data_IF_406748898747
#
_entry.id   IF_406748898747
#
_cell.length_a   1.000
_cell.length_b   1.000
_cell.length_c   1.000
_cell.angle_alpha   90.00
_cell.angle_beta   90.00
_cell.angle_gamma   90.00
#
_symmetry.space_group_name_H-M   'P 1'
#
loop_
_entity.id
_entity.type
_entity.pdbx_description
1 polymer ?
#
# COMPACT_ATOMS: atom_id res chain seq x y z
N UNK A 1 -26.77 -22.60 -0.57
CA UNK A 1 -26.83 -23.73 -1.63
C UNK A 1 -27.39 -24.92 -0.65
N UNK A 2 -26.68 -25.39 0.12
CA UNK A 2 -27.40 -26.85 0.57
C UNK A 2 -28.55 -27.03 1.60
N UNK A 3 -28.98 -25.68 2.00
CA UNK A 3 -29.74 -26.01 3.11
C UNK A 3 -31.21 -25.23 2.68
N UNK A 4 -31.17 -24.44 1.59
CA UNK A 4 -31.98 -23.53 0.68
C UNK A 4 -32.79 -24.30 -0.39
N UNK A 5 -34.21 -23.18 -0.56
CA UNK A 5 -35.14 -23.84 -1.03
C UNK A 5 -34.19 -24.03 -2.67
N UNK A 6 -33.18 -23.97 -2.86
CA UNK A 6 -32.72 -23.94 -4.11
C UNK A 6 -32.37 -25.21 -4.95
N UNK A 7 -32.79 -25.64 -6.31
CA UNK A 7 -32.41 -26.57 -6.66
C UNK A 7 -31.74 -27.50 -6.48
N UNK A 8 -30.35 -26.89 -6.62
CA UNK A 8 -29.27 -28.00 -5.76
C UNK A 8 -29.15 -28.02 -4.58
N UNK A 9 -29.85 -28.38 -3.38
CA UNK A 9 -30.39 -28.82 -2.57
C UNK A 9 -31.26 -30.22 -2.90
N UNK A 10 -31.48 -30.46 -3.53
CA UNK A 10 -32.07 -31.91 -4.10
C UNK A 10 -31.16 -32.48 -5.56
N UNK A 11 -30.41 -32.01 -5.92
CA UNK A 11 -29.23 -32.54 -6.75
C UNK A 11 -28.10 -33.05 -6.15
N UNK A 12 -28.39 -34.59 -6.92
CA UNK A 12 -27.30 -35.45 -6.15
C UNK A 12 -25.78 -34.89 -6.75
N UNK A 13 -25.71 -34.20 -8.16
CA UNK A 13 -24.46 -33.57 -9.25
C UNK A 13 -25.08 -32.30 -9.44
N UNK A 14 -23.58 -31.52 -9.07
CA UNK A 14 -23.76 -29.90 -9.35
C UNK A 14 -22.93 -29.51 -10.62
N UNK A 15 -23.19 -29.30 -11.42
CA UNK A 15 -22.39 -28.71 -12.59
C UNK A 15 -21.90 -27.88 -11.77
N UNK A 16 -20.20 -27.56 -12.20
CA UNK A 16 -19.46 -26.46 -12.31
C UNK A 16 -19.10 -25.47 -13.19
N UNK A 17 -19.66 -24.87 -14.30
CA UNK A 17 -19.27 -24.57 -15.38
C UNK A 17 -18.06 -23.63 -15.28
N UNK A 18 -17.27 -23.55 -16.38
CA UNK A 18 -15.71 -22.92 -16.67
C UNK A 18 -14.96 -23.18 -15.22
N UNK A 19 -15.13 -24.21 -14.57
CA UNK A 19 -14.28 -24.81 -13.90
C UNK A 19 -13.07 -25.67 -14.27
N UNK A 20 -12.07 -25.23 -13.66
CA UNK A 20 -10.93 -26.77 -14.32
C UNK A 20 -11.08 -27.43 -13.31
N UNK A 21 -11.21 -28.77 -13.42
CA UNK A 21 -11.13 -29.92 -12.70
C UNK A 21 -9.36 -29.95 -11.67
N UNK A 22 -8.27 -29.73 -12.10
CA UNK A 22 -7.30 -29.56 -11.01
C UNK A 22 -7.25 -28.70 -10.51
N UNK A 23 -7.73 -27.34 -10.71
CA UNK A 23 -7.80 -26.23 -9.75
C UNK A 23 -8.92 -26.43 -8.72
N UNK A 24 -9.83 -26.76 -8.97
CA UNK A 24 -10.86 -27.17 -8.21
C UNK A 24 -11.21 -28.42 -7.33
N UNK A 25 -10.44 -29.49 -7.83
CA UNK A 25 -9.51 -30.61 -6.77
C UNK A 25 -8.87 -29.82 -5.70
N UNK A 26 -7.71 -29.40 -5.70
CA UNK A 26 -6.57 -28.13 -5.55
C UNK A 26 -7.48 -27.26 -3.85
N UNK A 27 -8.93 -26.50 -4.74
CA UNK A 27 -9.74 -26.02 -3.41
C UNK A 27 -9.97 -26.71 -2.65
N UNK A 28 -10.62 -27.71 -3.53
CA UNK A 28 -11.18 -28.84 -2.03
C UNK A 28 -9.93 -29.24 -0.90
N UNK A 29 -8.70 -29.61 -1.90
CA UNK A 29 -7.59 -29.98 -0.35
C UNK A 29 -7.54 -28.75 0.76
N UNK A 30 -7.45 -27.42 0.25
CA UNK A 30 -7.06 -26.42 1.00
C UNK A 30 -8.60 -26.33 1.88
N UNK A 31 -9.98 -27.02 1.74
CA UNK A 31 -10.90 -26.80 2.55
C UNK A 31 -10.90 -27.94 3.23
N UNK A 32 -10.49 -29.32 3.40
CA UNK A 32 -10.59 -29.93 3.65
C UNK A 32 -8.86 -30.23 5.21
N UNK A 33 -8.93 -30.12 6.30
CA UNK A 33 -7.79 -30.56 7.08
C UNK A 33 -6.89 -31.70 6.59
N UNK A 34 -5.70 -31.76 6.83
CA UNK A 34 -5.19 -32.52 6.87
C UNK A 34 -4.57 -32.79 5.00
N UNK A 35 -5.44 -32.30 4.38
CA UNK A 35 -4.79 -32.51 2.74
C UNK A 35 -4.23 -31.19 2.38
N UNK A 36 -4.45 -29.94 3.16
CA UNK A 36 -3.92 -28.80 2.41
C UNK A 36 -2.52 -28.65 1.83
N UNK A 37 -2.24 -28.59 0.65
CA UNK A 37 -1.17 -28.30 -0.69
C UNK A 37 -0.39 -26.50 -0.02
N UNK A 38 1.01 -27.02 -0.37
CA UNK A 38 1.25 -25.94 0.04
C UNK A 38 1.36 -24.73 -1.12
N UNK A 39 0.84 -23.33 -0.53
CA UNK A 39 0.78 -22.72 -1.53
C UNK A 39 2.05 -22.11 -2.42
N UNK A 40 1.91 -21.66 -3.52
CA UNK A 40 2.68 -21.26 -4.13
C UNK A 40 2.38 -20.09 -4.91
N UNK A 41 3.29 -19.33 -5.87
CA UNK A 41 3.14 -18.23 -6.67
C UNK A 41 2.35 -18.55 -7.77
N UNK A 42 2.12 -19.98 -8.52
CA UNK A 42 1.28 -20.39 -9.37
C UNK A 42 0.04 -20.73 -8.63
N UNK A 43 -0.57 -20.99 -7.34
CA UNK A 43 -1.29 -21.44 -6.73
C UNK A 43 -2.67 -20.44 -6.68
N UNK A 44 -1.83 -19.32 -6.16
CA UNK A 44 -2.76 -17.79 -5.54
C UNK A 44 -3.52 -17.37 -6.79
N UNK A 45 -3.13 -17.05 -7.74
CA UNK A 45 -3.86 -17.09 -8.97
C UNK A 45 -5.09 -17.54 -9.50
N UNK A 46 -5.35 -18.26 -8.90
CA UNK A 46 -6.47 -19.53 -9.37
C UNK A 46 -7.00 -19.73 -8.09
N UNK A 47 -6.72 -19.96 -7.13
CA UNK A 47 -7.16 -20.05 -5.70
C UNK A 47 -8.10 -18.89 -5.11
N UNK A 48 -7.62 -17.94 -5.57
CA UNK A 48 -8.18 -16.72 -5.10
C UNK A 48 -9.72 -16.04 -5.62
N UNK A 49 -9.75 -16.70 -7.08
CA UNK A 49 -10.72 -16.31 -7.54
C UNK A 49 -11.81 -17.38 -6.63
N UNK A 50 -11.45 -18.88 -5.92
CA UNK A 50 -11.92 -19.60 -5.54
C UNK A 50 -12.43 -19.42 -4.54
N UNK A 51 -11.73 -18.95 -3.85
CA UNK A 51 -12.10 -18.69 -2.46
C UNK A 51 -12.58 -17.70 -2.42
N UNK A 52 -12.86 -16.66 -3.24
CA UNK A 52 -13.83 -15.41 -3.22
C UNK A 52 -15.32 -15.92 -3.60
N UNK A 53 -15.58 -16.81 -4.66
CA UNK A 53 -16.47 -17.06 -5.51
C UNK A 53 -17.14 -17.95 -4.35
N UNK A 54 -16.36 -18.81 -3.59
CA UNK A 54 -17.39 -19.67 -2.81
C UNK A 54 -16.90 -19.39 -0.95
N UNK A 55 -16.70 -18.00 -1.13
CA UNK A 55 -17.32 -17.33 0.12
C UNK A 55 -16.16 -17.95 0.99
N UNK A 56 -14.78 -18.24 0.78
CA UNK A 56 -13.91 -18.85 1.66
C UNK A 56 -13.09 -18.10 2.99
N UNK A 57 -13.25 -17.49 3.67
CA UNK A 57 -13.10 -16.38 4.15
C UNK A 57 -11.50 -16.85 4.58
N UNK A 58 -11.37 -18.51 5.53
CA UNK A 58 -10.22 -18.82 6.11
C UNK A 58 -9.06 -18.83 5.32
N UNK A 59 -9.33 -19.30 3.68
CA UNK A 59 -8.35 -19.54 2.61
C UNK A 59 -8.08 -18.46 2.22
N UNK A 60 -8.83 -17.34 1.75
CA UNK A 60 -8.54 -15.88 1.47
C UNK A 60 -7.82 -14.87 2.53
N UNK A 61 -8.11 -15.34 3.64
CA UNK A 61 -6.68 -15.18 4.60
C UNK A 61 -5.54 -15.33 4.51
N UNK A 62 -5.90 -16.84 4.38
CA UNK A 62 -4.12 -17.55 4.52
C UNK A 62 -3.26 -16.68 3.32
N UNK A 63 -4.44 -16.81 1.60
CA UNK A 63 -3.40 -16.46 0.64
C UNK A 63 -3.50 -15.30 0.86
N UNK A 64 -3.60 -13.81 1.65
CA UNK A 64 -3.52 -12.44 1.71
C UNK A 64 -1.94 -13.03 2.12
N UNK A 65 -2.05 -13.58 3.40
CA UNK A 65 -0.70 -13.46 4.24
C UNK A 65 0.44 -13.64 3.34
N UNK A 66 -0.08 -14.76 2.62
CA UNK A 66 1.42 -15.63 1.66
C UNK A 66 1.39 -14.07 0.54
N UNK A 67 0.71 -13.21 0.39
CA UNK A 67 1.05 -12.41 -0.75
C UNK A 67 1.73 -11.45 0.13
N UNK A 68 1.00 -10.80 0.80
CA UNK A 68 1.69 -9.78 1.66
C UNK A 68 3.40 -9.89 2.24
N UNK A 69 3.69 -11.74 2.40
CA UNK A 69 5.00 -11.89 2.71
C UNK A 69 5.85 -12.26 1.12
N UNK A 70 4.75 -12.00 0.24
CA UNK A 70 5.62 -11.97 -1.03
C UNK A 70 6.17 -10.82 -1.40
N UNK A 71 5.54 -9.81 -0.77
CA UNK A 71 5.96 -8.16 -1.46
C UNK A 71 6.60 -7.89 -0.70
N UNK A 72 6.78 -8.20 0.98
CA UNK A 72 7.77 -7.87 2.05
C UNK A 72 9.21 -8.23 1.73
N UNK A 73 9.06 -9.36 1.35
CA UNK A 73 10.68 -10.34 1.18
C UNK A 73 11.29 -10.04 -0.09
N UNK A 74 10.64 -9.87 -1.45
CA UNK A 74 10.72 -9.61 -2.70
C UNK A 74 11.13 -8.32 -2.89
N UNK A 75 11.00 -7.11 -2.01
CA UNK A 75 10.83 -5.98 -2.25
C UNK A 75 11.95 -5.23 -3.32
N UNK A 76 13.15 -5.80 -3.78
CA UNK A 76 14.03 -5.59 -4.07
C UNK A 76 13.55 -5.84 -6.20
N UNK A 77 13.00 -7.22 -6.12
CA UNK A 77 12.66 -7.53 -7.48
C UNK A 77 11.41 -7.04 -8.09
N UNK A 78 10.29 -7.02 -7.29
CA UNK A 78 8.91 -6.30 -7.76
C UNK A 78 8.96 -4.76 -8.70
N UNK A 79 8.71 -5.24 -9.66
CA UNK A 79 8.41 -3.98 -10.84
C UNK A 79 7.34 -3.44 -10.93
N UNK A 80 7.42 -2.02 -11.57
CA UNK A 80 6.28 -1.02 -10.85
C UNK A 80 4.62 -1.79 -11.93
N UNK A 81 5.21 -2.43 -12.76
CA UNK A 81 4.13 -3.16 -13.48
C UNK A 81 3.71 -4.04 -12.63
N UNK A 82 4.26 -5.30 -11.55
CA UNK A 82 4.00 -6.11 -10.95
C UNK A 82 2.93 -5.51 -9.75
N UNK A 83 3.75 -4.92 -9.43
CA UNK A 83 2.89 -3.68 -7.98
C UNK A 83 1.90 -2.77 -8.57
N UNK A 84 0.98 -2.53 -9.64
CA UNK A 84 0.08 -2.25 -10.01
C UNK A 84 -0.63 -3.36 -10.63
N UNK A 85 -0.53 -4.53 -10.90
CA UNK A 85 -0.90 -5.62 -11.05
C UNK A 85 -1.65 -6.54 -9.36
N UNK A 86 -0.87 -6.34 -8.89
CA UNK A 86 -0.93 -6.64 -7.53
C UNK A 86 -1.99 -5.79 -6.52
N UNK A 87 -2.16 -4.49 -6.78
CA UNK A 87 -2.94 -3.62 -6.35
C UNK A 87 -4.09 -3.56 -6.78
N UNK A 88 -4.62 -3.93 -8.46
CA UNK A 88 -5.65 -4.55 -9.16
C UNK A 88 -6.44 -5.61 -8.39
N UNK A 89 -5.36 -6.23 -8.61
CA UNK A 89 -6.00 -8.05 -8.04
C UNK A 89 -6.85 -7.77 -6.22
N UNK A 90 -5.63 -6.50 -5.22
CA UNK A 90 -6.20 -6.79 -3.99
C UNK A 90 -7.56 -5.81 -4.01
N UNK A 91 -7.66 -4.58 -4.68
CA UNK A 91 -9.01 -4.01 -4.53
C UNK A 91 -10.20 -5.17 -5.03
N UNK A 92 -9.69 -5.76 -6.46
CA UNK A 92 -10.89 -6.37 -6.89
C UNK A 92 -11.31 -7.35 -5.76
N UNK A 93 -10.24 -8.05 -5.16
CA UNK A 93 -10.70 -9.15 -4.19
C UNK A 93 -11.05 -8.55 -2.65
N UNK A 94 -10.99 -7.10 -2.74
CA UNK A 94 -11.07 -7.00 -1.26
C UNK A 94 -10.23 -7.15 -0.21
N UNK A 95 -8.89 -7.32 -0.44
CA UNK A 95 -7.42 -7.89 0.68
C UNK A 95 -7.20 -6.39 1.14
N UNK A 96 -8.03 -6.05 2.34
CA UNK A 96 -7.32 -4.59 2.78
C UNK A 96 -5.90 -5.07 3.06
N UNK A 97 -5.52 -5.50 3.91
CA UNK A 97 -3.98 -6.03 4.47
C UNK A 97 -3.16 -5.93 3.22
N UNK A 98 -3.20 -6.49 2.14
CA UNK A 98 -2.28 -7.38 0.89
C UNK A 98 -2.36 -5.68 0.28
N UNK A 99 -3.62 -4.91 0.09
CA UNK A 99 -3.65 -3.46 -0.92
C UNK A 99 -2.88 -2.69 -0.13
N UNK A 100 -2.58 -2.42 1.79
CA UNK A 100 -1.68 -1.56 2.18
C UNK A 100 -0.59 -1.70 2.62
N UNK A 101 -0.19 -3.39 2.29
CA UNK A 101 1.04 -3.60 1.99
C UNK A 101 1.45 -2.91 0.53
N UNK A 102 0.97 -3.18 -0.61
CA UNK A 102 0.94 -2.69 -2.37
C UNK A 102 0.88 -1.25 -1.83
N UNK A 103 0.21 -0.59 -0.94
CA UNK A 103 0.77 0.87 -0.91
C UNK A 103 1.75 1.44 -0.49
N UNK A 104 2.46 1.05 0.65
CA UNK A 104 3.00 0.94 1.46
C UNK A 104 4.79 0.73 0.80
N UNK A 105 4.66 -0.31 -0.17
CA UNK A 105 5.69 -0.96 -1.34
C UNK A 105 5.61 0.54 -2.67
N UNK A 106 4.69 0.47 -2.87
CA UNK A 106 4.41 1.77 -4.19
C UNK A 106 4.71 2.96 -3.71
N UNK A 107 4.47 3.76 -2.40
CA UNK A 107 4.98 4.78 -1.87
C UNK A 107 6.84 5.10 -2.62
N UNK A 108 7.46 3.90 -2.05
CA UNK A 108 8.69 4.13 -2.48
C UNK A 108 9.45 4.14 -3.24
N UNK A 109 8.44 3.81 -5.03
CA UNK A 109 8.98 3.57 -6.15
C UNK A 109 8.82 5.07 -6.94
N UNK A 110 9.50 5.78 -7.85
CA UNK A 110 9.54 6.79 -8.21
C UNK A 110 8.22 7.09 -9.06
N UNK A 111 7.55 8.22 -8.80
CA UNK A 111 5.71 8.75 -8.42
C UNK A 111 5.67 8.61 -10.45
N UNK A 112 6.25 9.15 -11.11
CA UNK A 112 6.63 9.21 -12.35
C UNK A 112 6.73 8.08 -13.41
N UNK A 113 7.41 6.98 -12.56
CA UNK A 113 7.10 5.81 -13.06
C UNK A 113 6.28 5.01 -12.84
N UNK A 114 5.54 4.76 -11.85
CA UNK A 114 4.00 4.57 -11.52
C UNK A 114 2.98 5.09 -12.25
N UNK A 115 2.91 5.83 -12.02
CA UNK A 115 1.95 6.81 -13.19
C UNK A 115 2.17 7.02 -14.95
N UNK A 116 3.14 6.64 -15.39
CA UNK A 116 3.58 6.02 -16.43
C UNK A 116 3.42 4.53 -16.76
N UNK A 117 3.01 3.77 -15.93
CA UNK A 117 3.09 2.29 -16.07
C UNK A 117 2.10 2.07 -16.39
N UNK A 118 1.15 0.85 -17.86
CA UNK A 118 -0.01 0.47 -17.75
C UNK A 118 -0.68 0.38 -17.13
N UNK A 119 -2.10 0.32 -16.99
CA UNK A 119 -2.98 0.24 -16.24
C UNK A 119 -3.29 0.93 -14.98
N UNK A 120 -2.10 1.63 -14.58
CA UNK A 120 -2.12 2.68 -13.04
C UNK A 120 -3.49 3.34 -13.29
N UNK A 121 -4.16 3.89 -14.59
CA UNK A 121 -5.20 4.67 -14.33
C UNK A 121 -6.49 3.44 -14.01
N UNK A 122 -6.39 2.54 -13.98
CA UNK A 122 -7.37 1.47 -13.45
C UNK A 122 -7.47 1.52 -12.31
N UNK A 123 -6.67 1.57 -11.41
CA UNK A 123 -6.72 1.81 -9.89
C UNK A 123 -7.53 2.43 -9.44
N UNK A 124 -8.45 2.50 -8.11
CA UNK A 124 -9.27 3.45 -8.09
C UNK A 124 -8.77 4.69 -7.55
N UNK A 125 -9.07 6.01 -7.58
CA UNK A 125 -8.95 6.98 -7.14
C UNK A 125 -8.55 6.99 -5.75
N UNK A 126 -9.10 6.49 -4.75
CA UNK A 126 -8.96 6.57 -3.38
C UNK A 126 -7.86 5.67 -3.14
N UNK A 127 -7.53 4.84 -3.94
CA UNK A 127 -5.97 4.12 -3.61
C UNK A 127 -4.67 5.08 -4.35
N UNK A 128 -4.85 5.95 -5.35
CA UNK A 128 -4.08 6.62 -6.03
C UNK A 128 -3.99 7.36 -4.85
N UNK A 129 -4.97 7.97 -4.43
CA UNK A 129 -5.00 8.99 -3.42
C UNK A 129 -3.59 8.57 -2.21
N UNK A 130 -4.45 7.17 -1.51
CA UNK A 130 -3.19 6.74 -0.23
C UNK A 130 -1.87 6.43 -0.77
N UNK A 131 -1.53 6.36 -1.87
CA UNK A 131 -0.16 6.00 -2.45
C UNK A 131 0.15 7.27 -2.57
N UNK A 132 -0.23 8.21 -2.83
CA UNK A 132 0.25 9.83 -2.92
C UNK A 132 0.58 10.33 -1.47
N UNK A 133 -1.01 10.29 -0.31
CA UNK A 133 -0.72 10.11 1.02
C UNK A 133 0.75 9.99 1.64
N UNK A 134 0.42 8.06 1.49
CA UNK A 134 2.15 7.64 1.90
C UNK A 134 3.18 8.27 1.72
N UNK A 135 3.15 8.69 0.31
CA UNK A 135 4.67 8.78 -0.25
C UNK A 135 4.89 10.24 0.72
N UNK A 136 3.87 11.27 0.60
CA UNK A 136 4.31 12.20 1.38
C UNK A 136 4.54 12.09 2.66
N UNK A 137 3.77 11.63 3.71
CA UNK A 137 4.05 11.00 4.84
C UNK A 137 5.73 10.70 5.08
N UNK A 138 5.97 9.67 3.82
CA UNK A 138 7.13 8.63 3.78
C UNK A 138 8.47 10.08 3.46
N UNK A 139 8.38 11.21 2.56
CA UNK A 139 9.52 12.33 2.51
C UNK A 139 8.89 12.82 4.05
N UNK A 140 7.99 13.62 4.48
CA UNK A 140 7.96 14.70 5.41
C UNK A 140 8.82 13.60 6.78
N UNK A 141 8.66 12.51 6.60
CA UNK A 141 9.60 11.66 7.82
C UNK A 141 11.00 11.37 7.41
N UNK A 142 11.44 11.56 6.54
CA UNK A 142 13.04 11.95 6.24
C UNK A 142 13.21 13.49 6.34
N UNK A 143 12.28 14.37 6.01
CA UNK A 143 12.69 15.44 6.38
C UNK A 143 12.70 15.92 7.79
N UNK A 144 11.68 15.86 8.36
CA UNK A 144 11.84 15.86 9.92
C UNK A 144 13.06 15.28 10.77
N UNK A 145 12.98 13.73 9.92
CA UNK A 145 14.83 13.20 10.72
C UNK A 145 16.42 13.59 10.10
N UNK A 146 16.46 14.56 9.17
CA UNK A 146 17.03 15.01 8.41
C UNK A 146 17.59 16.87 9.39
N UNK A 147 16.81 17.56 9.92
CA UNK A 147 16.59 18.41 10.38
C UNK A 147 17.14 18.12 11.83
N UNK A 148 16.55 16.69 12.31
CA UNK A 148 17.48 16.52 13.74
C UNK A 148 18.55 15.75 13.96
N UNK A 149 19.05 15.63 12.69
CA UNK A 149 20.50 15.12 12.71
C UNK A 149 21.34 16.35 11.65
N UNK A 150 20.82 17.43 11.01
CA UNK A 150 21.84 18.24 10.68
C UNK A 150 21.06 19.51 10.41
N UNK A 151 20.98 20.34 11.99
CA UNK A 151 20.14 21.32 12.16
C UNK A 151 20.51 23.02 11.19
N UNK A 152 22.17 22.80 10.55
CA UNK A 152 22.23 23.95 10.29
C UNK A 152 22.66 24.29 8.48
N UNK A 153 21.84 22.87 8.12
CA UNK A 153 22.12 22.91 6.93
C UNK A 153 20.42 23.32 5.86
N UNK A 154 19.50 22.81 7.11
CA UNK A 154 17.84 23.26 6.67
C UNK A 154 17.87 24.60 6.84
N UNK A 155 18.04 25.10 7.78
CA UNK A 155 17.47 26.45 8.01
C UNK A 155 18.29 27.85 7.33
N UNK A 156 19.17 26.99 6.46
CA UNK A 156 19.90 28.07 5.02
C UNK A 156 19.04 27.68 3.76
N UNK A 157 18.37 26.36 3.27
CA UNK A 157 17.21 26.39 2.13
C UNK A 157 16.16 27.48 1.82
N UNK A 158 16.31 28.48 1.39
CA UNK A 158 15.75 29.57 0.61
C UNK A 158 14.23 28.90 0.85
N UNK A 159 13.87 27.68 0.69
CA UNK A 159 12.60 26.80 0.48
C UNK A 159 11.55 27.30 1.70
N UNK A 160 12.89 26.53 3.18
CA UNK A 160 11.91 27.04 4.36
C UNK A 160 11.33 27.98 5.02
N UNK A 161 12.00 29.56 4.13
CA UNK A 161 11.64 30.98 4.86
C UNK A 161 10.36 30.91 3.81
N UNK A 162 10.11 30.94 2.31
CA UNK A 162 9.35 30.89 1.40
C UNK A 162 8.01 30.56 1.62
N UNK A 163 7.85 29.13 2.09
CA UNK A 163 6.87 27.97 1.99
C UNK A 163 6.12 28.69 3.88
N UNK A 164 6.81 28.79 5.13
CA UNK A 164 6.09 29.27 5.85
C UNK A 164 5.70 30.86 5.90
N UNK A 165 6.54 31.54 5.38
CA UNK A 165 6.69 32.86 5.54
C UNK A 165 5.27 33.60 5.51
N UNK A 166 4.16 33.26 4.42
CA UNK A 166 3.02 33.65 4.39
C UNK A 166 1.94 33.13 5.05
N UNK A 167 2.01 31.96 6.15
CA UNK A 167 1.47 31.68 6.91
C UNK A 167 1.61 32.05 8.54
N UNK A 168 2.92 32.70 8.71
CA UNK A 168 3.30 32.91 10.33
C UNK A 168 2.82 34.78 10.11
N UNK A 169 2.69 35.54 8.86
CA UNK A 169 2.19 36.82 8.32
C UNK A 169 0.87 36.58 9.00
N UNK A 170 -0.13 35.83 8.57
CA UNK A 170 -1.48 35.52 8.48
C UNK A 170 -1.79 34.97 9.71
N UNK A 171 -1.07 33.95 10.73
CA UNK A 171 -1.97 34.03 12.38
C UNK A 171 -1.53 34.63 12.93
N UNK A 172 0.05 35.36 13.07
CA UNK A 172 -0.01 36.41 14.27
C UNK A 172 1.24 37.33 13.47
N UNK A 173 0.15 38.58 13.86
CA UNK A 173 1.09 39.83 12.86
C UNK A 173 1.57 40.30 13.89
N UNK A 174 1.49 40.58 15.06
CA UNK A 174 2.52 40.74 16.07
C UNK A 174 3.54 39.87 17.19
N UNK A 175 4.25 39.84 16.39
CA UNK A 175 5.57 39.10 16.99
C UNK A 175 6.85 39.06 16.00
N UNK A 176 7.16 39.76 14.87
CA UNK A 176 8.37 40.03 14.33
C UNK A 176 8.64 41.64 14.58
N UNK A 177 9.44 42.02 15.60
CA UNK A 177 9.87 43.01 16.05
C UNK A 177 10.52 42.35 17.94
N UNK A 178 11.56 42.34 17.87
CA UNK A 178 12.50 42.35 18.28
C UNK A 178 13.54 41.62 18.90
N UNK A 179 13.96 40.25 18.18
CA UNK A 179 15.08 39.26 18.43
C UNK A 179 15.85 39.87 17.93
N UNK A 180 16.28 40.98 16.90
CA UNK A 180 17.56 41.24 16.05
C UNK A 180 18.37 42.62 17.03
N UNK A 181 18.15 42.97 18.05
CA UNK A 181 18.54 44.40 18.35
C UNK A 181 19.44 43.79 19.90
N UNK A 182 19.81 42.50 20.66
CA UNK A 182 20.93 42.27 21.72
C UNK A 182 21.89 41.51 21.37
N UNK A 183 22.42 41.48 20.49
CA UNK A 183 23.62 40.68 20.64
C UNK A 183 24.52 41.64 19.38
N UNK A 184 25.27 42.66 20.01
CA UNK A 184 26.23 43.84 20.00
C UNK A 184 27.94 42.75 20.37
N UNK A 185 28.71 42.64 20.00
CA UNK A 185 30.00 41.52 20.31
C UNK A 185 30.64 42.86 21.15
N UNK A 186 30.62 42.37 22.38
CA UNK A 186 31.89 43.44 23.03
C UNK A 186 33.57 42.58 22.28
N UNK A 187 34.02 43.63 21.19
CA UNK A 187 35.31 43.18 21.26
C UNK A 187 35.75 44.32 20.89
N UNK A 188 36.36 45.60 21.60
CA UNK A 188 37.49 46.39 21.10
C UNK A 188 38.24 46.47 22.26
N UNK A 189 39.95 46.07 21.92
CA UNK A 189 40.56 46.65 23.45
C UNK A 189 40.92 48.23 22.44
N UNK A 190 41.26 49.21 23.25
CA UNK A 190 42.27 49.95 23.54
C UNK A 190 42.08 50.54 24.30
#
# INVERSE_FOLDING_TARGET
MFSSKFLEGSLKEIPLPGKKLSHFVQFLRYLFPGFEDQLTEDTDHHMLPLADEYQTDHLKKKIEKFLINGVMSKSDRITSVQIIINILEAEKYKLNGYLNACIAFASRKTFTRLTTTPKFEEISENTQFKISLKRWEDIDNIYQKSIRTNPGSVLNSEDHNELFQPLIKRKYPIYIKDVGKDLKPHMQEN
#
